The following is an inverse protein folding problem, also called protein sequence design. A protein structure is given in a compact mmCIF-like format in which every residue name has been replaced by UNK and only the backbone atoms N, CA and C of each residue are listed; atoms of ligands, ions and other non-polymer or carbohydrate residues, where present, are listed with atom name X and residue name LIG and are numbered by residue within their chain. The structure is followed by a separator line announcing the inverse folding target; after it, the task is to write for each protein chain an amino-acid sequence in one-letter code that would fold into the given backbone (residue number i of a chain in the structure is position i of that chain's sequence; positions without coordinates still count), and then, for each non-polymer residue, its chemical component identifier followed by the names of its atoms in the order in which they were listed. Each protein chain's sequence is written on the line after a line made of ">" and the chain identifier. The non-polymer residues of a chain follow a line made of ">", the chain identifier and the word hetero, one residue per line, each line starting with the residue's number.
data_IF_728208254907
#
_entry.id   IF_728208254907
#
_cell.length_a   1.000
_cell.length_b   1.000
_cell.length_c   1.000
_cell.angle_alpha   90.00
_cell.angle_beta   90.00
_cell.angle_gamma   90.00
#
_symmetry.space_group_name_H-M   'P 1'
#
loop_
_entity.id
_entity.type
_entity.pdbx_description
1 polymer ?
#
# COMPACT_ATOMS: atom_id res chain seq x y z
N UNK A 1 10.13 4.01 0.05
CA UNK A 1 9.13 2.32 -0.17
C UNK A 1 8.02 3.28 -0.81
N UNK A 2 7.77 2.60 -1.67
CA UNK A 2 6.43 2.88 -2.89
C UNK A 2 5.37 2.77 -1.75
N UNK A 3 4.74 3.39 -1.62
CA UNK A 3 2.94 2.74 -0.91
C UNK A 3 2.10 2.09 -0.89
N UNK A 4 2.38 2.27 -2.38
CA UNK A 4 1.03 1.17 -3.27
C UNK A 4 1.32 -0.40 -3.32
N UNK A 5 2.69 -0.50 -3.58
CA UNK A 5 3.77 -1.53 -3.87
C UNK A 5 3.33 -2.43 -1.99
N UNK A 6 3.75 -1.47 -1.19
CA UNK A 6 3.70 -2.18 0.21
C UNK A 6 2.19 -2.19 0.76
N UNK A 7 1.59 -1.71 0.51
CA UNK A 7 0.18 -1.68 0.48
C UNK A 7 -0.43 -3.28 0.04
N UNK A 8 -0.31 -4.18 -1.28
CA UNK A 8 -0.57 -4.60 -2.14
C UNK A 8 0.53 -5.83 -1.60
N UNK A 9 1.55 -5.75 -0.98
CA UNK A 9 2.66 -6.71 -0.22
C UNK A 9 1.70 -7.00 1.36
N UNK A 10 1.27 -5.98 1.70
CA UNK A 10 0.92 -6.14 3.00
C UNK A 10 -0.90 -7.20 3.09
N UNK A 11 -1.34 -6.68 2.09
CA UNK A 11 -2.72 -7.69 1.54
C UNK A 11 -2.63 -8.81 1.28
N UNK A 12 -1.28 -9.17 0.96
CA UNK A 12 -1.61 -10.59 0.36
C UNK A 12 -0.87 -11.79 1.50
N UNK A 13 -0.24 -10.78 2.13
CA UNK A 13 0.22 -11.68 3.47
C UNK A 13 -0.47 -11.40 4.74
N UNK A 14 -1.35 -10.56 4.70
CA UNK A 14 -1.87 -10.54 5.88
C UNK A 14 -2.67 -11.87 6.24
N UNK A 15 -3.01 -12.52 6.11
CA UNK A 15 -3.73 -13.96 5.88
C UNK A 15 -3.32 -14.59 6.25
N UNK A 16 -1.56 -14.54 6.61
CA UNK A 16 -0.50 -15.06 7.32
C UNK A 16 0.26 -14.95 8.22
N UNK A 17 0.75 -14.02 8.18
CA UNK A 17 1.45 -12.63 8.97
C UNK A 17 -0.13 -11.69 9.64
N UNK A 18 0.83 -11.07 10.93
CA UNK A 18 -0.28 -9.80 11.38
C UNK A 18 0.57 -9.01 10.57
N UNK A 19 -0.61 -7.89 10.38
CA UNK A 19 -0.29 -6.59 9.65
C UNK A 19 1.24 -5.94 10.51
N UNK A 20 0.88 -5.63 11.79
CA UNK A 20 1.86 -5.31 13.19
C UNK A 20 2.96 -5.69 12.63
N UNK A 21 3.36 -7.03 12.43
CA UNK A 21 4.65 -7.93 12.38
C UNK A 21 5.32 -8.04 10.92
N UNK A 22 4.18 -7.86 9.90
CA UNK A 22 5.08 -7.35 8.59
C UNK A 22 5.28 -6.21 8.43
N UNK A 23 4.81 -5.01 8.84
CA UNK A 23 5.13 -3.57 9.27
C UNK A 23 6.71 -3.17 10.02
N UNK A 24 6.53 -4.40 11.28
CA UNK A 24 7.53 -4.34 11.92
C UNK A 24 8.97 -4.81 11.06
N UNK A 25 8.91 -6.01 10.60
CA UNK A 25 9.47 -6.46 9.91
C UNK A 25 10.23 -5.44 8.77
N UNK A 26 9.70 -4.56 7.84
CA UNK A 26 10.00 -3.84 7.21
C UNK A 26 10.20 -2.14 7.71
N UNK A 27 10.24 -1.90 8.69
CA UNK A 27 10.61 -0.88 9.57
C UNK A 27 10.11 0.06 9.14
N UNK A 28 8.40 -0.09 9.18
CA UNK A 28 7.25 0.88 8.39
C UNK A 28 6.71 0.97 9.82
N UNK A 29 5.85 1.98 10.13
CA UNK A 29 4.78 2.60 11.37
C UNK A 29 3.39 1.87 10.84
N UNK A 30 2.90 1.39 11.53
CA UNK A 30 1.79 0.87 11.32
C UNK A 30 0.56 1.48 11.28
N UNK A 31 1.17 2.73 11.67
CA UNK A 31 0.20 4.35 11.25
C UNK A 31 0.53 4.79 9.83
N UNK A 32 1.61 4.75 9.18
CA UNK A 32 2.01 4.62 7.86
C UNK A 32 1.56 3.91 7.23
N UNK A 33 1.17 2.79 7.33
CA UNK A 33 0.43 1.51 6.67
C UNK A 33 -0.89 1.74 6.30
N UNK A 34 -1.74 2.01 7.38
CA UNK A 34 -2.76 2.26 7.40
C UNK A 34 -3.55 4.00 6.86
N UNK A 35 -1.88 4.83 7.04
CA UNK A 35 -2.44 5.95 6.18
C UNK A 35 -2.55 5.49 4.55
N UNK A 36 -1.81 5.04 4.26
CA UNK A 36 -1.77 4.78 2.72
C UNK A 36 -2.80 3.93 2.23
N UNK A 37 -3.21 2.65 2.71
CA UNK A 37 -3.91 2.20 2.27
C UNK A 37 -6.02 2.76 2.29
N UNK A 38 -5.61 4.00 3.29
CA UNK A 38 -6.67 4.93 2.73
C UNK A 38 -6.62 5.93 1.83
N UNK A 39 -5.45 5.76 1.05
CA UNK A 39 -5.18 6.56 -0.06
C UNK A 39 -5.84 5.30 -1.35
N UNK A 40 -6.52 6.26 -2.18
CA UNK A 40 -6.98 5.66 -3.32
C UNK A 40 -5.75 5.60 -4.42
N UNK A 41 -5.25 4.46 -4.56
CA UNK A 41 -4.29 4.42 -5.20
C UNK A 41 -4.46 4.03 -7.19
N UNK A 42 -5.17 3.73 -7.15
CA UNK A 42 -6.02 3.61 -8.43
C UNK A 42 -6.00 4.76 -9.84
N UNK A 43 -5.94 5.75 -9.04
CA UNK A 43 -6.20 6.97 -9.73
C UNK A 43 -4.56 7.16 -10.29
N UNK A 44 -3.55 7.10 -10.07
CA UNK A 44 -2.68 7.38 -10.52
C UNK A 44 -1.95 6.48 -11.84
N UNK A 45 -2.68 5.16 -12.23
CA UNK A 45 -1.72 4.54 -13.71
C UNK A 45 -3.08 4.87 -14.50
N UNK A 46 -4.49 4.73 -14.81
CA UNK A 46 -5.67 5.20 -15.51
C UNK A 46 -5.82 6.52 -15.97
N UNK A 47 -5.92 7.18 -14.50
CA UNK A 47 -6.38 8.91 -15.61
C UNK A 47 -5.42 9.82 -16.17
N UNK A 48 -4.28 9.36 -15.62
CA UNK A 48 -3.34 10.12 -16.53
C UNK A 48 -3.15 9.52 -18.10
N UNK A 49 -3.62 8.11 -18.38
CA UNK A 49 -3.69 8.04 -19.41
C UNK A 49 -4.86 8.35 -20.60
N UNK A 50 -5.72 8.52 -20.01
CA UNK A 50 -7.04 9.32 -20.40
C UNK A 50 -7.18 10.70 -20.57
N UNK A 51 -6.35 11.47 -19.68
CA UNK A 51 -6.15 13.15 -19.78
C UNK A 51 -5.11 13.32 -20.43
N UNK A 52 -4.44 12.43 -21.37
CA UNK A 52 -3.26 12.51 -22.32
C UNK A 52 -3.65 12.04 -23.52
N UNK A 53 -5.22 11.84 -23.94
CA UNK A 53 -5.53 11.47 -25.53
C UNK A 53 -7.00 12.45 -25.39
#
# INVERSE_FOLDING_TARGET
>A
MNPSYFVSLVENLKGTYRVKEICQALQVPISTYYRWKKKDFTRTGMQLFFDTV
#
